data_IF_800953737682
#
_entry.id   IF_800953737682
#
_cell.length_a   1.000
_cell.length_b   1.000
_cell.length_c   1.000
_cell.angle_alpha   90.00
_cell.angle_beta   90.00
_cell.angle_gamma   90.00
#
_symmetry.space_group_name_H-M   'P 1'
#
loop_
_entity.id
_entity.type
_entity.pdbx_description
1 polymer ?
#
# COMPACT_ATOMS: atom_id res chain seq x y z
N UNK A 1 1.94 -23.09 21.75
CA UNK A 1 2.65 -23.75 20.91
C UNK A 1 2.50 -23.38 19.51
N UNK A 2 3.63 -22.92 19.17
CA UNK A 2 3.99 -21.92 17.89
C UNK A 2 4.02 -23.35 16.88
N UNK A 3 3.34 -23.62 16.17
CA UNK A 3 3.48 -24.47 15.13
C UNK A 3 4.30 -23.94 13.72
N UNK A 4 5.79 -23.82 13.93
CA UNK A 4 6.26 -22.85 12.42
C UNK A 4 6.47 -24.13 11.58
N UNK A 5 5.24 -24.37 10.63
CA UNK A 5 5.40 -25.25 9.68
C UNK A 5 6.66 -24.72 9.19
N UNK A 6 7.45 -26.35 8.32
CA UNK A 6 8.67 -25.51 7.58
C UNK A 6 8.50 -24.88 6.28
N UNK A 7 9.14 -23.35 5.49
CA UNK A 7 8.68 -22.80 4.50
C UNK A 7 8.49 -24.01 3.42
N UNK A 8 9.55 -25.12 3.33
CA UNK A 8 9.31 -26.32 1.93
C UNK A 8 8.03 -26.73 2.45
N UNK A 9 7.53 -27.11 3.46
CA UNK A 9 6.01 -27.84 3.35
C UNK A 9 5.05 -26.68 2.84
N UNK A 10 4.89 -25.50 2.89
CA UNK A 10 3.95 -24.77 3.26
C UNK A 10 4.08 -24.16 1.58
N UNK A 11 5.39 -24.54 0.82
CA UNK A 11 5.04 -24.64 -0.73
C UNK A 11 4.57 -26.18 -1.30
N UNK A 12 4.51 -27.05 -0.78
CA UNK A 12 4.70 -28.45 -1.20
C UNK A 12 2.49 -28.25 -0.43
N UNK A 13 2.09 -27.88 0.11
CA UNK A 13 0.95 -27.73 0.72
C UNK A 13 0.31 -26.29 -0.14
N UNK A 14 0.77 -25.85 -0.57
CA UNK A 14 0.39 -24.56 -1.05
C UNK A 14 -0.27 -25.60 -2.86
N UNK A 15 0.98 -26.06 -3.44
CA UNK A 15 0.85 -26.76 -4.87
C UNK A 15 -0.57 -27.86 -4.30
N UNK A 16 -0.53 -28.65 -3.11
CA UNK A 16 -1.31 -29.66 -3.32
C UNK A 16 -3.14 -28.64 -2.84
N UNK A 17 -2.93 -27.66 -2.37
CA UNK A 17 -3.98 -27.12 -1.79
C UNK A 17 -4.82 -26.97 -3.57
N UNK A 18 -4.09 -26.10 -4.47
CA UNK A 18 -4.56 -26.07 -5.54
C UNK A 18 -4.76 -27.03 -6.85
N UNK A 19 -4.51 -28.37 -6.22
CA UNK A 19 -4.69 -29.55 -6.83
C UNK A 19 -3.97 -29.60 -8.21
N UNK A 20 -2.20 -28.77 -8.02
CA UNK A 20 -1.69 -28.81 -9.01
C UNK A 20 -0.95 -29.69 -8.66
N UNK A 21 -0.14 -30.94 -9.87
CA UNK A 21 0.89 -31.62 -9.53
C UNK A 21 2.23 -31.45 -9.17
N UNK A 22 2.56 -32.07 -7.89
CA UNK A 22 4.14 -32.01 -7.36
C UNK A 22 5.22 -32.06 -8.69
N UNK A 23 4.89 -32.41 -9.57
CA UNK A 23 6.12 -33.30 -10.75
C UNK A 23 7.41 -32.33 -11.15
N UNK A 24 8.48 -32.60 -11.23
CA UNK A 24 9.29 -32.45 -11.79
C UNK A 24 9.11 -32.93 -13.31
N UNK A 25 8.46 -32.91 -13.54
CA UNK A 25 8.50 -33.71 -15.15
C UNK A 25 7.32 -33.13 -15.66
N UNK A 26 7.40 -32.17 -16.64
CA UNK A 26 6.46 -31.41 -17.26
C UNK A 26 5.47 -32.32 -18.16
N UNK A 27 4.70 -32.88 -18.13
CA UNK A 27 3.39 -32.92 -19.14
C UNK A 27 2.84 -31.95 -19.40
N UNK A 28 2.23 -31.97 -20.73
CA UNK A 28 1.28 -31.18 -21.53
C UNK A 28 0.62 -30.39 -20.40
N UNK A 29 -0.23 -31.57 -20.15
CA UNK A 29 -1.47 -31.19 -19.01
C UNK A 29 -1.06 -30.08 -17.75
N UNK A 30 0.27 -30.52 -17.14
CA UNK A 30 0.73 -29.75 -15.91
C UNK A 30 0.85 -28.71 -16.33
N UNK A 31 1.65 -28.49 -17.53
CA UNK A 31 1.68 -27.15 -17.81
C UNK A 31 0.58 -26.13 -18.21
N UNK A 32 -0.55 -26.83 -19.01
CA UNK A 32 -1.50 -26.48 -18.97
C UNK A 32 -2.41 -25.93 -17.78
N UNK A 33 -2.37 -26.96 -16.74
CA UNK A 33 -3.04 -26.23 -15.58
C UNK A 33 -2.65 -25.29 -14.70
N UNK A 34 -0.88 -25.35 -14.94
CA UNK A 34 -0.18 -24.08 -14.04
C UNK A 34 -0.36 -22.88 -15.06
N UNK A 35 -0.46 -22.84 -15.83
CA UNK A 35 -0.87 -21.39 -16.95
C UNK A 35 -2.54 -21.41 -16.45
N UNK A 36 -3.60 -22.18 -16.60
CA UNK A 36 -4.55 -21.49 -16.42
C UNK A 36 -4.59 -20.53 -14.60
N UNK A 37 -4.07 -21.69 -14.24
CA UNK A 37 -3.59 -20.89 -12.58
C UNK A 37 -3.01 -19.39 -12.68
N UNK A 38 -2.03 -19.74 -13.33
CA UNK A 38 -0.83 -18.29 -13.15
C UNK A 38 -1.99 -17.12 -14.16
N UNK A 39 -2.71 -17.83 -15.11
CA UNK A 39 -3.80 -16.39 -15.72
C UNK A 39 -4.92 -16.23 -14.64
N UNK A 40 -5.51 -16.68 -14.18
CA UNK A 40 -6.28 -16.80 -13.22
C UNK A 40 -5.95 -15.93 -12.48
N UNK A 41 -4.63 -15.95 -11.90
CA UNK A 41 -4.24 -15.30 -10.33
C UNK A 41 -3.63 -13.79 -11.06
N UNK A 42 -3.05 -13.67 -12.35
CA UNK A 42 -3.41 -11.76 -13.14
C UNK A 42 -4.55 -11.55 -13.05
N UNK A 43 -5.20 -12.13 -13.76
CA UNK A 43 -7.13 -11.77 -13.66
C UNK A 43 -7.48 -11.02 -11.84
N UNK A 44 -7.08 -12.34 -11.34
CA UNK A 44 -7.91 -12.04 -9.66
C UNK A 44 -7.03 -10.56 -9.20
N UNK A 45 -5.53 -10.43 -9.47
CA UNK A 45 -4.60 -9.61 -8.94
C UNK A 45 -5.37 -7.44 -9.77
N UNK A 46 -5.67 -8.07 -11.40
CA UNK A 46 -6.26 -6.89 -11.76
C UNK A 46 -7.42 -6.87 -11.04
N UNK A 47 -8.55 -7.69 -10.97
CA UNK A 47 -9.99 -7.09 -10.19
C UNK A 47 -9.11 -6.80 -9.60
N UNK A 48 -9.00 -7.26 -8.33
CA UNK A 48 -8.49 -6.19 -7.12
C UNK A 48 -8.19 -4.93 -7.32
N UNK A 49 -7.25 -4.53 -8.05
CA UNK A 49 -6.21 -3.40 -8.46
C UNK A 49 -7.93 -2.46 -8.71
N UNK A 50 -9.19 -3.06 -9.45
CA UNK A 50 -9.56 -1.87 -10.37
C UNK A 50 -10.57 -2.08 -8.90
N UNK A 51 -10.88 -2.98 -8.50
CA UNK A 51 -12.03 -2.96 -7.10
C UNK A 51 -11.11 -1.66 -6.08
N UNK A 52 -10.18 -2.02 -5.73
CA UNK A 52 -9.49 -0.98 -4.92
C UNK A 52 -9.91 0.60 -5.21
N UNK A 53 -9.77 0.80 -6.31
CA UNK A 53 -10.28 2.57 -6.65
C UNK A 53 -11.39 2.32 -6.83
N UNK A 54 -12.42 1.73 -7.43
CA UNK A 54 -14.31 1.55 -6.98
C UNK A 54 -14.63 2.06 -5.70
N UNK A 55 -14.13 0.68 -4.75
CA UNK A 55 -13.96 1.26 -3.36
C UNK A 55 -13.72 2.44 -2.58
N UNK A 56 -12.42 3.00 -3.08
CA UNK A 56 -12.09 4.49 -2.67
C UNK A 56 -13.27 5.00 -3.12
N UNK A 57 -13.37 5.35 -4.45
CA UNK A 57 -14.43 6.50 -5.27
C UNK A 57 -15.48 6.56 -4.41
N UNK A 58 -16.14 5.23 -4.22
CA UNK A 58 -17.39 4.86 -2.89
C UNK A 58 -17.24 5.77 -1.73
N UNK A 59 -16.22 5.63 -1.30
CA UNK A 59 -15.62 6.52 0.04
C UNK A 59 -15.54 8.24 0.04
N UNK A 60 -14.80 8.71 -0.98
CA UNK A 60 -14.87 9.69 -1.00
C UNK A 60 -16.56 10.49 -1.60
N UNK A 61 -17.39 9.56 -2.28
CA UNK A 61 -18.96 10.30 -2.11
C UNK A 61 -19.35 10.52 -1.07
N UNK A 62 -18.94 10.35 0.09
CA UNK A 62 -19.32 10.16 1.30
C UNK A 62 -18.51 11.49 1.99
N UNK A 63 -17.18 11.41 1.33
CA UNK A 63 -16.69 12.83 2.43
C UNK A 63 -17.33 13.95 1.64
N UNK A 64 -17.45 14.08 0.24
CA UNK A 64 -17.96 15.03 -0.74
C UNK A 64 -19.09 14.98 0.10
N UNK A 65 -19.90 14.35 0.37
CA UNK A 65 -21.41 14.56 0.63
C UNK A 65 -21.76 15.63 2.12
N UNK A 66 -20.31 14.71 3.52
CA UNK A 66 -20.07 15.47 4.29
C UNK A 66 -19.38 16.78 4.45
N UNK A 67 -18.78 16.94 3.54
CA UNK A 67 -18.19 18.59 3.21
C UNK A 67 -19.35 19.91 2.54
N UNK A 68 -20.14 19.01 1.92
CA UNK A 68 -21.34 19.73 0.89
C UNK A 68 -22.48 19.78 2.26
N UNK A 69 -22.89 18.68 3.21
CA UNK A 69 -23.19 19.18 4.10
C UNK A 69 -22.92 20.43 5.19
N UNK A 70 -21.51 20.03 5.75
CA UNK A 70 -20.66 20.96 6.37
C UNK A 70 -21.17 22.62 5.70
N UNK A 71 -20.80 23.04 4.58
CA UNK A 71 -20.74 23.91 3.91
C UNK A 71 -22.08 24.46 3.83
N UNK A 72 -23.44 23.59 3.78
CA UNK A 72 -24.77 24.53 3.57
C UNK A 72 -25.52 24.59 5.16
N UNK A 73 -25.15 23.73 6.20
CA UNK A 73 -25.26 23.89 7.05
C UNK A 73 -24.64 25.13 7.85
N UNK A 74 -23.21 25.47 7.60
CA UNK A 74 -22.43 26.63 8.29
C UNK A 74 -22.92 28.01 7.57
N UNK A 75 -23.61 27.78 6.02
CA UNK A 75 -23.79 29.28 5.36
C UNK A 75 -25.15 29.63 5.70
N UNK A 76 -26.28 29.11 6.63
CA UNK A 76 -27.41 29.51 6.38
C UNK A 76 -27.58 30.80 7.74
N UNK A 77 -26.67 30.86 8.58
CA UNK A 77 -27.26 32.10 9.88
C UNK A 77 -25.84 32.89 9.66
N UNK A 78 -26.62 34.60 9.96
CA UNK A 78 -25.82 35.41 10.31
C UNK A 78 -25.18 35.01 11.60
N UNK A 79 -24.75 34.38 12.19
CA UNK A 79 -24.34 34.01 13.87
C UNK A 79 -23.34 32.62 13.58
N UNK A 80 -22.59 32.41 14.97
CA UNK A 80 -21.59 31.27 14.97
C UNK A 80 -22.64 30.07 14.48
N UNK A 81 -22.14 28.75 13.70
CA UNK A 81 -23.00 27.92 13.21
C UNK A 81 -23.41 27.38 14.48
N UNK A 82 -24.45 26.01 14.37
CA UNK A 82 -25.13 25.36 15.78
C UNK A 82 -23.90 24.32 16.06
N UNK A 83 -23.80 24.08 16.75
CA UNK A 83 -23.23 22.61 17.07
C UNK A 83 -23.66 21.55 16.49
N UNK A 84 -24.83 21.22 16.14
CA UNK A 84 -25.14 20.22 15.31
C UNK A 84 -25.03 20.34 13.64
N UNK A 85 -24.74 21.65 13.39
CA UNK A 85 -24.09 22.10 11.47
C UNK A 85 -22.74 21.64 11.61
N UNK A 86 -21.90 21.05 12.93
CA UNK A 86 -20.79 20.45 12.36
C UNK A 86 -20.51 19.59 13.18
N UNK A 87 -21.24 18.64 14.17
CA UNK A 87 -21.17 17.24 14.87
C UNK A 87 -22.17 16.47 13.51
N UNK A 88 -23.05 16.43 12.75
CA UNK A 88 -23.98 15.93 11.96
C UNK A 88 -23.01 15.54 10.77
N UNK A 89 -22.16 16.26 10.09
CA UNK A 89 -21.58 16.66 8.86
C UNK A 89 -20.04 15.42 9.42
N UNK A 90 -19.45 15.78 10.54
CA UNK A 90 -18.36 15.49 10.97
C UNK A 90 -19.02 14.00 11.71
N UNK A 91 -19.51 13.73 12.33
CA UNK A 91 -19.82 12.47 12.33
C UNK A 91 -20.42 11.34 10.92
N UNK A 92 -21.02 12.00 10.12
CA UNK A 92 -20.83 11.16 8.90
C UNK A 92 -19.31 11.20 8.49
N UNK A 93 -18.59 11.90 8.46
CA UNK A 93 -17.41 12.57 7.89
C UNK A 93 -16.75 11.14 8.10
N UNK A 94 -16.31 10.86 9.57
CA UNK A 94 -15.71 10.16 10.45
C UNK A 94 -16.41 8.79 10.66
N UNK A 95 -17.49 8.55 10.53
CA UNK A 95 -17.78 6.43 9.80
C UNK A 95 -17.68 6.83 8.49
N UNK A 96 -17.85 7.38 7.38
CA UNK A 96 -17.28 7.02 6.20
C UNK A 96 -15.68 6.81 6.10
N UNK A 97 -14.95 8.06 6.62
CA UNK A 97 -13.57 7.92 6.58
C UNK A 97 -12.94 6.59 7.42
N UNK A 98 -13.62 6.44 8.47
CA UNK A 98 -13.14 5.07 9.22
C UNK A 98 -12.87 3.94 8.29
N UNK A 99 -14.63 3.57 8.20
CA UNK A 99 -15.08 2.93 7.06
C UNK A 99 -13.87 2.50 5.62
N UNK A 100 -14.07 3.57 5.16
CA UNK A 100 -12.97 3.60 3.65
C UNK A 100 -11.64 3.02 4.09
N UNK A 101 -11.03 3.89 5.55
CA UNK A 101 -9.70 3.33 5.96
C UNK A 101 -9.44 1.44 5.96
N UNK A 102 -10.24 1.11 6.83
CA UNK A 102 -10.35 -0.08 6.87
C UNK A 102 -10.64 -0.66 5.66
N UNK A 103 -11.40 -0.22 4.61
CA UNK A 103 -11.86 -1.12 3.55
C UNK A 103 -10.29 -0.78 2.62
N UNK A 104 -9.75 0.20 3.00
CA UNK A 104 -8.32 0.17 2.27
C UNK A 104 -7.09 -0.55 2.59
N UNK A 105 -7.28 -1.31 3.84
CA UNK A 105 -6.56 -1.85 4.15
C UNK A 105 -6.87 -3.14 3.51
N UNK A 106 -7.96 -3.79 3.96
CA UNK A 106 -8.02 -5.18 3.82
C UNK A 106 -8.09 -5.52 2.01
N UNK A 107 -8.02 -4.15 1.08
CA UNK A 107 -7.96 -4.27 -0.65
C UNK A 107 -6.40 -4.56 -0.61
N UNK A 108 -5.48 -3.83 0.40
CA UNK A 108 -4.27 -4.46 0.10
C UNK A 108 -3.82 -5.49 0.26
N UNK A 109 -4.45 -5.97 1.71
CA UNK A 109 -4.30 -7.35 1.93
C UNK A 109 -4.83 -8.27 0.72
N UNK A 110 -5.61 -8.54 0.19
CA UNK A 110 -5.86 -8.87 -0.99
C UNK A 110 -5.30 -9.17 -2.34
N UNK A 111 -4.56 -7.97 -2.63
CA UNK A 111 -3.70 -7.47 -3.92
C UNK A 111 -2.61 -8.48 -3.25
N UNK A 112 -1.82 -7.92 -2.22
CA UNK A 112 -0.84 -8.87 -1.90
C UNK A 112 -0.71 -10.11 -2.10
N UNK A 113 -1.62 -10.65 -1.58
CA UNK A 113 -1.97 -12.16 -2.14
C UNK A 113 -2.36 -12.51 -3.09
N UNK A 114 -2.97 -12.12 -3.76
CA UNK A 114 -3.08 -12.63 -5.75
C UNK A 114 -1.65 -12.37 -6.07
N UNK A 115 -0.62 -11.17 -5.66
CA UNK A 115 0.98 -11.13 -5.99
C UNK A 115 1.62 -12.26 -5.28
N UNK A 116 1.28 -12.59 -4.65
CA UNK A 116 2.24 -13.55 -3.82
C UNK A 116 1.55 -15.39 -4.99
N UNK A 117 0.39 -15.09 -5.18
CA UNK A 117 0.27 -16.51 -5.80
C UNK A 117 0.96 -16.59 -7.44
N UNK A 118 0.95 -15.15 -8.11
CA UNK A 118 1.39 -14.72 -9.67
C UNK A 118 2.61 -15.19 -8.77
N UNK A 119 3.59 -14.39 -8.08
CA UNK A 119 5.69 -14.63 -8.03
C UNK A 119 5.24 -16.32 -7.37
N UNK A 120 4.65 -17.10 -6.57
CA UNK A 120 4.69 -18.09 -6.89
C UNK A 120 4.53 -19.56 -8.15
N UNK A 121 3.45 -19.13 -9.08
CA UNK A 121 2.96 -19.59 -10.53
C UNK A 121 4.38 -19.16 -11.41
N UNK A 122 4.33 -17.96 -11.72
CA UNK A 122 5.37 -17.35 -12.56
C UNK A 122 6.53 -18.27 -13.11
N UNK A 123 6.90 -18.46 -12.04
CA UNK A 123 8.82 -19.19 -12.47
C UNK A 123 8.58 -20.27 -13.09
N UNK A 124 7.58 -21.10 -12.78
CA UNK A 124 7.70 -22.41 -14.10
C UNK A 124 6.90 -22.32 -14.92
N UNK A 125 6.15 -21.20 -15.33
CA UNK A 125 5.80 -21.29 -16.67
C UNK A 125 6.26 -20.13 -17.91
N UNK A 126 6.85 -18.55 -17.39
CA UNK A 126 7.45 -17.65 -18.00
C UNK A 126 8.18 -16.87 -17.49
N UNK A 127 8.81 -17.54 -16.19
CA UNK A 127 9.89 -17.01 -15.64
C UNK A 127 9.64 -16.04 -14.81
N UNK A 128 10.56 -15.33 -14.19
CA UNK A 128 10.20 -13.84 -13.09
C UNK A 128 9.85 -12.81 -13.63
N UNK A 129 9.32 -12.79 -14.56
CA UNK A 129 8.70 -11.61 -15.31
C UNK A 129 8.04 -10.47 -14.49
N UNK A 130 7.49 -10.64 -13.28
CA UNK A 130 6.50 -9.98 -12.04
C UNK A 130 7.66 -9.32 -10.92
N UNK A 131 8.61 -10.23 -10.72
CA UNK A 131 9.36 -10.26 -9.90
C UNK A 131 11.11 -9.61 -10.34
N UNK A 132 10.68 -9.40 -11.66
CA UNK A 132 12.50 -8.52 -11.79
C UNK A 132 11.87 -7.10 -12.54
N UNK A 133 12.44 -5.80 -11.76
CA UNK A 133 12.18 -4.77 -11.17
C UNK A 133 13.98 -4.05 -12.01
N UNK A 134 13.24 -3.19 -13.33
CA UNK A 134 14.13 -2.03 -13.45
C UNK A 134 14.17 -0.97 -12.41
N UNK A 135 15.30 -0.83 -11.63
CA UNK A 135 14.79 0.07 -10.68
C UNK A 135 16.00 1.50 -10.72
N UNK A 136 15.42 2.77 -10.94
CA UNK A 136 16.35 3.96 -11.16
C UNK A 136 16.24 4.36 -9.85
N UNK A 137 15.95 3.98 -8.64
CA UNK A 137 15.70 4.48 -7.31
C UNK A 137 15.19 5.84 -7.32
N UNK A 138 14.04 6.28 -8.74
CA UNK A 138 13.20 7.60 -8.50
C UNK A 138 11.84 7.31 -7.65
N UNK A 139 10.87 6.08 -7.82
CA UNK A 139 10.35 5.75 -7.74
C UNK A 139 10.40 5.21 -6.02
N UNK A 140 9.57 5.83 -5.12
CA UNK A 140 10.02 6.05 -3.73
C UNK A 140 8.61 5.71 -2.85
N UNK A 141 7.30 6.37 -3.74
CA UNK A 141 6.39 6.26 -3.01
C UNK A 141 4.86 5.18 -3.18
N UNK A 142 4.26 4.26 -2.22
CA UNK A 142 3.21 3.51 -2.35
C UNK A 142 1.93 3.91 -2.68
N UNK A 143 1.02 4.40 -3.28
CA UNK A 143 -0.26 4.30 -4.15
C UNK A 143 -0.84 4.18 -2.80
N UNK A 144 -1.04 2.80 -2.43
CA UNK A 144 -1.89 2.71 -1.35
C UNK A 144 -1.56 2.83 -0.16
N UNK A 145 -0.35 2.94 0.04
CA UNK A 145 -0.47 3.53 1.89
C UNK A 145 -0.53 4.85 1.74
N UNK A 146 -0.30 5.85 0.20
CA UNK A 146 -0.74 7.61 0.24
C UNK A 146 -2.04 7.02 0.72
N UNK A 147 -3.28 6.32 -0.32
CA UNK A 147 -4.45 6.04 0.16
C UNK A 147 -4.82 6.27 1.49
N UNK A 148 -4.32 5.04 1.99
CA UNK A 148 -4.75 5.11 3.44
C UNK A 148 -4.22 5.91 4.19
N UNK A 149 -3.06 6.61 4.37
CA UNK A 149 -3.08 7.71 5.10
C UNK A 149 -3.24 8.68 5.32
N UNK A 150 -3.97 8.98 4.27
CA UNK A 150 -4.58 10.19 3.61
C UNK A 150 -6.61 10.07 3.96
N UNK A 151 -6.53 8.82 4.12
CA UNK A 151 -8.27 8.38 4.68
C UNK A 151 -8.19 8.64 6.18
N UNK A 152 -6.83 7.99 6.55
CA UNK A 152 -6.61 8.24 8.02
C UNK A 152 -6.70 9.00 8.94
N UNK A 153 -6.10 10.22 8.19
CA UNK A 153 -5.56 11.50 8.08
C UNK A 153 -7.01 12.72 8.32
N UNK A 154 -7.71 12.17 7.37
CA UNK A 154 -9.40 12.47 7.08
C UNK A 154 -10.23 12.23 8.60
N UNK A 155 -10.05 10.84 8.11
CA UNK A 155 -10.93 10.52 9.73
C UNK A 155 -10.80 10.83 10.63
N UNK A 156 -9.34 11.46 11.17
CA UNK A 156 -8.76 11.98 11.98
C UNK A 156 -8.98 13.82 12.23
N UNK A 157 -9.26 14.43 11.18
CA UNK A 157 -9.78 15.61 11.05
C UNK A 157 -11.44 15.35 11.73
N UNK A 158 -12.10 14.36 10.84
CA UNK A 158 -13.82 14.68 11.54
C UNK A 158 -13.69 14.45 12.70
N UNK A 159 -13.05 13.27 13.34
CA UNK A 159 -12.93 13.11 15.08
C UNK A 159 -13.27 14.01 15.35
N UNK A 160 -11.87 15.05 15.23
CA UNK A 160 -11.30 15.94 15.79
C UNK A 160 -12.52 17.14 15.70
N UNK A 161 -12.72 17.78 13.93
CA UNK A 161 -13.96 18.31 14.67
C UNK A 161 -15.40 18.18 15.22
N UNK A 162 -15.57 17.07 15.71
CA UNK A 162 -17.00 16.12 15.91
C UNK A 162 -16.64 16.62 17.87
N UNK A 163 -14.92 16.37 18.64
CA UNK A 163 -14.75 16.61 19.53
C UNK A 163 -14.29 18.12 19.85
N UNK A 164 -13.80 18.69 19.13
CA UNK A 164 -13.65 19.93 19.13
C UNK A 164 -14.48 20.50 20.21
N UNK A 165 -15.79 21.16 20.43
CA UNK A 165 -16.82 22.08 20.79
C UNK A 165 -16.62 21.26 22.12
N UNK A 166 -16.32 20.34 22.48
CA UNK A 166 -16.57 19.76 23.84
C UNK A 166 -14.77 19.86 24.57
N UNK A 167 -14.06 20.41 23.75
CA UNK A 167 -12.68 19.98 24.29
C UNK A 167 -12.57 21.61 24.07
N UNK A 168 -12.94 22.65 23.52
CA UNK A 168 -12.45 23.46 22.91
C UNK A 168 -12.40 24.78 24.37
N UNK A 169 -13.23 24.50 26.04
CA UNK A 169 -13.08 25.06 26.99
C UNK A 169 -11.70 24.93 27.87
N UNK A 170 -11.03 23.77 27.19
CA UNK A 170 -9.71 23.29 28.04
C UNK A 170 -8.42 23.20 26.83
N UNK A 171 -8.77 23.70 25.68
CA UNK A 171 -7.87 23.58 24.79
C UNK A 171 -6.92 25.10 25.43
N UNK A 172 -5.97 25.36 25.27
CA UNK A 172 -4.86 26.81 25.38
C UNK A 172 -5.12 27.71 24.78
N UNK A 173 -5.39 29.06 24.64
CA UNK A 173 -5.46 30.00 23.90
C UNK A 173 -4.43 30.21 22.81
N UNK A 174 -3.29 29.90 23.23
CA UNK A 174 -2.41 29.93 22.04
C UNK A 174 -2.71 28.68 21.15
N UNK A 175 -3.46 27.63 21.50
CA UNK A 175 -3.69 26.61 20.05
C UNK A 175 -4.74 26.88 19.34
N UNK A 176 -5.69 27.75 19.99
CA UNK A 176 -7.23 28.23 19.64
C UNK A 176 -6.92 29.68 18.78
N UNK A 177 -5.78 30.34 19.46
CA UNK A 177 -5.49 31.61 18.54
C UNK A 177 -3.99 31.18 17.54
N UNK A 178 -4.46 29.67 16.61
CA UNK A 178 -3.44 29.50 15.60
C UNK A 178 -2.93 30.37 14.67
N UNK A 179 -1.95 30.90 14.74
CA UNK A 179 -1.33 31.79 14.31
C UNK A 179 -1.69 31.54 12.82
N UNK A 180 -1.22 32.37 11.73
CA UNK A 180 -0.99 31.81 10.02
C UNK A 180 0.75 30.69 10.27
N UNK A 181 1.10 31.14 11.37
CA UNK A 181 2.44 30.39 11.26
C UNK A 181 2.06 28.74 12.10
N UNK A 182 0.85 28.80 12.93
CA UNK A 182 0.73 27.58 13.70
C UNK A 182 -0.19 26.61 12.54
N UNK A 183 -1.06 27.11 11.91
CA UNK A 183 -1.38 26.48 10.32
C UNK A 183 -0.53 26.07 9.66
N UNK A 184 0.74 26.58 9.43
CA UNK A 184 1.48 26.75 8.47
C UNK A 184 2.33 25.51 8.83
N UNK A 185 2.92 25.19 10.75
CA UNK A 185 3.68 24.11 11.47
C UNK A 185 3.00 23.05 10.83
N UNK A 186 1.43 23.21 11.16
CA UNK A 186 0.42 21.89 11.38
C UNK A 186 0.71 21.30 9.48
N UNK A 187 0.18 22.19 8.63
CA UNK A 187 0.61 21.64 6.97
C UNK A 187 1.73 20.79 6.88
N UNK A 188 2.89 21.69 7.49
CA UNK A 188 4.30 21.00 7.06
C UNK A 188 3.91 19.39 8.13
N UNK A 189 3.91 19.62 9.42
CA UNK A 189 3.61 18.32 9.55
C UNK A 189 2.83 17.14 9.23
N UNK A 190 1.89 17.28 8.71
CA UNK A 190 0.90 16.43 7.95
C UNK A 190 1.84 16.05 6.32
N UNK A 191 2.41 17.13 5.98
CA UNK A 191 3.04 16.22 4.93
C UNK A 191 4.36 15.90 4.97
N UNK A 192 4.93 16.01 6.36
CA UNK A 192 6.04 15.52 6.60
C UNK A 192 5.29 13.38 6.92
N UNK A 193 4.62 13.85 7.68
CA UNK A 193 3.86 12.54 7.94
C UNK A 193 3.45 11.50 6.78
N UNK A 194 2.95 12.01 5.64
CA UNK A 194 2.43 11.44 4.28
C UNK A 194 3.84 11.46 3.79
N UNK A 195 4.66 11.97 3.88
CA UNK A 195 6.30 11.79 3.03
C UNK A 195 6.82 10.64 3.58
N UNK A 196 6.93 10.43 4.85
CA UNK A 196 8.01 9.53 5.73
C UNK A 196 7.08 7.91 5.29
N UNK A 197 5.68 8.42 5.36
CA UNK A 197 4.99 7.34 5.83
C UNK A 197 4.55 6.60 4.43
N UNK A 198 5.02 7.02 3.74
CA UNK A 198 4.44 6.33 2.12
C UNK A 198 5.43 5.78 1.62
N UNK A 199 6.35 6.01 2.21
CA UNK A 199 7.93 5.20 1.40
C UNK A 199 8.20 3.72 0.85
N UNK A 200 8.13 3.21 0.13
CA UNK A 200 7.75 1.95 -0.51
C UNK A 200 9.42 1.20 0.20
N UNK A 201 9.53 -0.04 0.86
CA UNK A 201 10.37 -0.99 0.96
C UNK A 201 10.67 -1.74 -0.12
N UNK A 202 12.06 -1.74 -0.63
CA UNK A 202 11.97 -2.73 -1.53
C UNK A 202 12.96 -4.02 -0.34
N UNK A 203 12.52 -4.88 -0.81
CA UNK A 203 12.95 -5.85 -0.84
C UNK A 203 13.40 -7.15 -1.67
N UNK A 204 14.79 -7.96 -1.87
CA UNK A 204 14.88 -8.86 -2.55
C UNK A 204 16.24 -8.73 -2.90
N UNK A 205 16.42 -8.66 -4.05
CA UNK A 205 17.96 -8.77 -4.57
C UNK A 205 18.35 -8.35 -5.68
N UNK A 206 19.74 -7.13 -5.76
CA UNK A 206 19.67 -6.42 -6.66
C UNK A 206 21.66 -7.31 -7.49
N UNK A 207 21.43 -7.06 -8.64
CA UNK A 207 22.46 -6.91 -9.23
C UNK A 207 23.62 -6.28 -9.01
N UNK A 208 24.54 -6.28 -8.75
CA UNK A 208 25.94 -5.36 -8.89
C UNK A 208 27.05 -6.85 -9.02
N UNK A 209 27.95 -5.49 -10.35
CA UNK A 209 29.03 -6.47 -10.69
C UNK A 209 28.85 -7.91 -11.11
N UNK A 210 28.24 -8.53 -11.17
CA UNK A 210 28.00 -9.95 -11.97
C UNK A 210 27.72 -10.45 -10.59
N UNK A 211 27.07 -10.14 -9.74
CA UNK A 211 26.64 -10.79 -8.56
C UNK A 211 25.28 -10.36 -7.94
N UNK A 212 24.52 -11.13 -6.97
CA UNK A 212 23.06 -10.49 -6.69
C UNK A 212 23.04 -10.60 -5.05
N UNK A 213 23.21 -9.18 -4.73
CA UNK A 213 23.33 -8.65 -3.78
C UNK A 213 21.87 -8.36 -2.55
N UNK A 214 21.92 -9.24 -1.55
CA UNK A 214 19.94 -9.39 -0.45
C UNK A 214 20.23 -7.91 -0.21
N UNK A 215 18.95 -7.36 -0.47
CA UNK A 215 18.40 -5.86 -0.03
C UNK A 215 17.64 -6.05 1.32
N UNK A 216 18.44 -5.69 2.64
CA UNK A 216 18.16 -5.52 3.94
C UNK A 216 17.38 -4.19 3.91
N UNK A 217 15.88 -4.48 5.09
CA UNK A 217 15.19 -3.68 5.11
C UNK A 217 15.93 -2.32 5.89
N UNK A 218 15.65 -1.33 5.82
CA UNK A 218 16.26 -0.14 6.21
C UNK A 218 17.57 0.64 5.54
N UNK A 219 18.26 -0.31 4.77
CA UNK A 219 19.32 0.31 4.36
C UNK A 219 18.98 1.28 3.37
N UNK A 220 18.85 2.53 3.63
CA UNK A 220 18.61 3.67 2.75
C UNK A 220 19.80 4.17 2.05
N UNK A 221 21.15 2.97 2.23
CA UNK A 221 22.67 4.04 2.08
C UNK A 221 22.81 2.87 0.82
N UNK A 222 22.31 2.23 -0.07
CA UNK A 222 22.50 1.26 -1.06
C UNK A 222 22.37 2.47 -2.01
N UNK A 223 21.22 3.60 -1.81
CA UNK A 223 21.01 4.33 -2.70
C UNK A 223 21.87 5.39 -2.92
N UNK A 224 22.96 5.62 -2.45
CA UNK A 224 24.03 6.72 -2.42
C UNK A 224 25.21 6.54 -2.71
N UNK A 225 25.83 5.01 -3.29
CA UNK A 225 27.05 4.67 -3.69
C UNK A 225 27.07 3.92 -4.48
N UNK A 226 27.93 4.52 -5.79
CA UNK A 226 28.09 3.34 -7.55
C UNK A 226 27.36 3.78 -8.12
N UNK A 227 27.26 4.76 -8.67
CA UNK A 227 28.07 5.02 -10.02
C UNK A 227 28.46 6.09 -10.16
N UNK A 228 29.52 6.15 -10.66
CA UNK A 228 30.57 7.22 -11.25
C UNK A 228 29.77 8.30 -12.48
N UNK A 229 29.34 9.34 -11.68
CA UNK A 229 28.61 10.22 -12.14
C UNK A 229 27.48 9.49 -13.29
N UNK A 230 26.89 8.32 -13.39
CA UNK A 230 26.30 7.88 -14.25
C UNK A 230 24.98 6.60 -13.22
N UNK A 231 23.94 7.38 -14.00
CA UNK A 231 22.69 7.51 -13.70
C UNK A 231 22.43 5.56 -14.29
N UNK A 232 23.44 4.58 -13.78
CA UNK A 232 22.66 3.30 -14.47
C UNK A 232 21.46 2.35 -13.61
N UNK A 233 20.72 2.03 -14.16
CA UNK A 233 19.01 1.35 -13.93
C UNK A 233 19.75 0.16 -13.24
N UNK A 234 19.38 -0.34 -12.12
CA UNK A 234 19.53 -1.12 -11.19
C UNK A 234 18.46 -2.52 -11.67
N UNK A 235 19.29 -4.16 -11.99
CA UNK A 235 18.36 -4.65 -11.96
C UNK A 235 17.99 -5.24 -10.58
N UNK A 236 16.26 -4.99 -10.20
CA UNK A 236 16.09 -6.03 -8.90
C UNK A 236 15.31 -7.14 -9.23
N UNK A 237 15.22 -8.33 -8.07
CA UNK A 237 14.41 -9.28 -8.22
C UNK A 237 13.97 -9.51 -6.65
N UNK A 238 12.70 -9.02 -6.63
CA UNK A 238 11.71 -8.88 -5.15
C UNK A 238 11.61 -10.35 -4.87
N UNK A 239 11.23 -10.47 -3.51
CA UNK A 239 10.94 -11.62 -2.79
C UNK A 239 11.87 -13.08 -3.34
N UNK A 240 12.44 -13.21 -4.12
CA UNK A 240 13.17 -14.10 -4.70
C UNK A 240 14.01 -14.78 -3.44
N UNK A 241 14.34 -15.95 -3.60
CA UNK A 241 15.61 -16.67 -2.51
C UNK A 241 16.73 -16.24 -3.17
N UNK A 242 17.61 -16.57 -2.23
CA UNK A 242 19.29 -16.50 -2.52
C UNK A 242 19.21 -17.68 -3.64
N UNK A 243 19.34 -18.76 -3.48
CA UNK A 243 19.52 -19.75 -4.10
C UNK A 243 18.93 -19.71 -5.82
N UNK A 244 17.82 -19.26 -5.18
CA UNK A 244 17.15 -18.84 -6.87
C UNK A 244 17.68 -17.36 -7.49
N UNK A 245 18.76 -16.44 -6.87
CA UNK A 245 19.23 -15.33 -7.60
C UNK A 245 20.46 -15.95 -7.79
N UNK A 246 21.12 -16.44 -8.86
CA UNK A 246 22.10 -17.26 -9.70
C UNK A 246 21.78 -16.44 -10.99
N UNK A 247 23.09 -15.42 -11.72
CA UNK A 247 23.14 -15.28 -13.15
C UNK A 247 23.00 -16.68 -13.69
N UNK A 248 22.32 -17.03 -14.59
CA UNK A 248 22.65 -18.13 -15.94
C UNK A 248 24.17 -18.04 -16.32
N UNK A 249 24.50 -19.24 -15.99
CA UNK A 249 26.00 -19.23 -16.79
C UNK A 249 25.92 -19.30 -18.25
N UNK A 250 26.25 -18.14 -18.74
CA UNK A 250 26.60 -17.89 -20.46
C UNK A 250 26.57 -18.99 -21.18
N UNK A 251 25.73 -19.99 -21.43
CA UNK A 251 26.11 -20.91 -21.99
C UNK A 251 25.99 -20.46 -23.70
#
# INVERSE_FOLDING_TARGET
MTIVANRKDMTAAYYKALDLPKSAVATDAYVTAKMAALDRAHEMRKFEIENYWKRATYFWSFQAIAFALLGFMFGGENGAPSLMAIQLPAAIGAISGFVGWLSAKGSKYWQENWESHVDALEGDVEGKLTQTIWNDGKVNHSVSRLNQRFMGLVTGGWIAAMTAPFIAGHIPDWIVQASPEGFFCLLMAILIYIWIGTKQTMTGYVLHQDSWIEVKPGWRWIWKRQGDGKEERQLLLRHTKAKDAVIPDEG
#
